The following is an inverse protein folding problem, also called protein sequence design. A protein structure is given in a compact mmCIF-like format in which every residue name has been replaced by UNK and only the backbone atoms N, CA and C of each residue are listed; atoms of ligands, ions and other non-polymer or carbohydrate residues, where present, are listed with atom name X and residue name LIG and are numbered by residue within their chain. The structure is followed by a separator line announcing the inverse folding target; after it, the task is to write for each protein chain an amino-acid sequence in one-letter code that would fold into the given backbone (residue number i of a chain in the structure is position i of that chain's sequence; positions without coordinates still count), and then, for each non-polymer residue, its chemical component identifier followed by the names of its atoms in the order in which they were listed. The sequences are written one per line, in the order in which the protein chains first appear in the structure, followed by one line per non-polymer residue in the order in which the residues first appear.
data_IF_361147426971
#
_entry.id   IF_361147426971
#
_cell.length_a   1.000
_cell.length_b   1.000
_cell.length_c   1.000
_cell.angle_alpha   90.00
_cell.angle_beta   90.00
_cell.angle_gamma   90.00
#
_symmetry.space_group_name_H-M   'P 1'
#
loop_
_entity.id
_entity.type
_entity.pdbx_description
1 polymer ?
#
# COMPACT_ATOMS: atom_id res chain seq x y z
N UNK A 1 -23.64 -5.43 13.89
CA UNK A 1 -24.68 -5.64 14.82
C UNK A 1 -24.79 -7.22 15.52
N UNK A 2 -24.94 -7.22 16.71
CA UNK A 2 -25.03 -8.36 17.44
C UNK A 2 -26.12 -8.29 18.53
N UNK A 3 -27.38 -8.87 18.53
CA UNK A 3 -28.18 -8.89 19.27
C UNK A 3 -28.86 -10.46 20.22
N UNK A 4 -28.84 -10.41 21.24
CA UNK A 4 -28.83 -11.57 21.98
C UNK A 4 -28.10 -12.86 21.84
N UNK A 5 -27.07 -12.59 21.32
CA UNK A 5 -26.09 -13.74 20.71
C UNK A 5 -25.24 -14.54 21.50
N UNK A 6 -25.74 -15.43 22.23
CA UNK A 6 -25.57 -16.86 22.76
C UNK A 6 -24.09 -17.17 22.58
N UNK A 7 -23.22 -17.87 23.08
CA UNK A 7 -21.66 -18.41 22.83
C UNK A 7 -21.44 -18.76 24.17
N UNK A 8 -20.66 -20.05 23.66
CA UNK A 8 -20.00 -20.64 24.91
C UNK A 8 -18.95 -19.67 25.69
N UNK A 9 -18.72 -19.44 27.27
CA UNK A 9 -18.03 -19.02 27.87
C UNK A 9 -16.43 -19.47 27.37
N UNK A 10 -16.23 -20.95 26.97
CA UNK A 10 -15.17 -21.37 26.31
C UNK A 10 -14.74 -20.65 25.37
N UNK A 11 -15.14 -19.86 24.34
CA UNK A 11 -14.76 -19.24 23.64
C UNK A 11 -14.30 -17.08 23.84
N UNK A 12 -13.84 -17.48 24.99
CA UNK A 12 -13.86 -16.35 25.33
C UNK A 12 -12.05 -15.79 24.92
N UNK A 13 -11.71 -15.02 24.08
CA UNK A 13 -10.46 -14.83 23.85
C UNK A 13 -9.64 -14.04 24.56
N UNK A 14 -8.83 -14.26 25.51
CA UNK A 14 -8.02 -14.00 26.70
C UNK A 14 -9.02 -13.40 27.25
N UNK A 15 -8.72 -12.51 28.33
CA UNK A 15 -9.63 -11.96 29.67
C UNK A 15 -10.85 -11.09 29.43
N UNK A 16 -11.90 -10.96 30.35
CA UNK A 16 -13.29 -10.05 29.85
C UNK A 16 -12.78 -9.13 29.97
N UNK A 17 -13.25 -7.73 28.94
CA UNK A 17 -13.01 -6.47 29.27
C UNK A 17 -11.26 -6.27 28.42
N UNK A 18 -10.64 -7.14 28.13
CA UNK A 18 -9.55 -7.07 27.52
C UNK A 18 -9.59 -7.04 25.90
N UNK A 19 -10.27 -6.96 25.47
CA UNK A 19 -10.68 -7.13 23.56
C UNK A 19 -9.76 -5.90 22.97
N UNK A 20 -10.16 -4.49 23.44
CA UNK A 20 -9.48 -3.52 23.11
C UNK A 20 -7.90 -3.91 23.15
N UNK A 21 -7.00 -4.16 24.04
CA UNK A 21 -6.20 -4.42 24.38
C UNK A 21 -5.09 -5.51 23.02
N UNK A 22 -5.43 -6.41 23.26
CA UNK A 22 -5.23 -7.63 22.18
C UNK A 22 -5.72 -6.69 20.87
N UNK A 23 -6.51 -5.92 20.15
CA UNK A 23 -6.17 -5.55 19.14
C UNK A 23 -5.34 -4.26 18.77
N UNK A 24 -4.61 -3.34 19.76
CA UNK A 24 -3.86 -2.25 19.77
C UNK A 24 -2.73 -3.48 19.57
N UNK A 25 -2.46 -4.27 20.12
CA UNK A 25 -0.92 -5.31 20.00
C UNK A 25 -0.96 -5.70 18.72
N UNK A 26 -2.18 -6.05 18.28
CA UNK A 26 -1.72 -6.49 16.56
C UNK A 26 -1.76 -5.71 15.33
N UNK A 27 -2.02 -4.19 15.87
CA UNK A 27 -2.65 -3.06 14.82
C UNK A 27 -1.15 -2.88 14.06
N UNK A 28 0.13 -2.98 14.75
CA UNK A 28 1.17 -2.43 14.15
C UNK A 28 1.64 -3.71 12.82
N UNK A 29 1.34 -5.02 12.88
CA UNK A 29 1.73 -5.99 12.22
C UNK A 29 0.41 -5.80 10.92
N UNK A 30 -0.92 -5.74 11.27
CA UNK A 30 -1.81 -5.42 10.41
C UNK A 30 -1.32 -4.06 9.43
N UNK A 31 -0.51 -3.44 9.71
CA UNK A 31 -0.38 -2.11 9.54
C UNK A 31 0.50 -2.67 8.61
N UNK A 32 1.82 -3.22 8.77
CA UNK A 32 2.69 -3.83 8.02
C UNK A 32 2.21 -4.94 7.19
N UNK A 33 1.17 -5.47 6.60
CA UNK A 33 0.59 -6.47 5.93
C UNK A 33 -0.59 -5.33 4.82
N UNK A 34 -0.88 -4.53 4.88
CA UNK A 34 -1.48 -3.11 4.42
C UNK A 34 0.23 -2.70 3.39
N UNK A 35 0.95 -1.98 4.26
CA UNK A 35 2.29 -1.62 3.51
C UNK A 35 2.92 -2.86 2.37
N UNK A 36 3.20 -3.76 2.60
CA UNK A 36 3.46 -4.65 1.79
C UNK A 36 2.20 -5.04 0.35
N UNK A 37 1.23 -4.94 0.76
CA UNK A 37 0.42 -5.23 -0.33
C UNK A 37 0.50 -3.44 -1.38
N UNK A 38 0.60 -2.73 -0.20
CA UNK A 38 0.21 -1.26 -1.25
C UNK A 38 1.76 -1.10 -2.66
N UNK A 39 2.92 -1.92 -1.74
CA UNK A 39 4.05 -1.45 -2.16
C UNK A 39 4.19 -2.57 -3.34
N UNK A 40 3.63 -3.74 -3.11
CA UNK A 40 3.25 -4.41 -4.15
C UNK A 40 2.67 -4.34 -5.60
N UNK A 41 1.45 -3.90 -4.98
CA UNK A 41 0.64 -3.36 -6.58
C UNK A 41 1.04 -2.02 -7.20
N UNK A 42 1.73 -1.30 -6.47
CA UNK A 42 2.65 -0.09 -7.17
C UNK A 42 3.54 -0.80 -7.93
N UNK A 43 4.51 -1.87 -7.39
CA UNK A 43 5.59 -2.53 -8.40
C UNK A 43 4.86 -3.39 -9.35
N UNK A 44 3.69 -4.13 -9.30
CA UNK A 44 2.81 -4.47 -10.21
C UNK A 44 2.30 -3.51 -11.54
N UNK A 45 1.87 -2.58 -10.88
CA UNK A 45 1.95 -1.33 -11.92
C UNK A 45 2.67 -0.60 -12.84
N UNK A 46 3.78 -0.54 -11.98
CA UNK A 46 5.07 0.06 -12.81
C UNK A 46 5.72 -1.22 -14.02
N UNK A 47 5.30 -2.98 -13.48
CA UNK A 47 6.03 -3.60 -14.37
C UNK A 47 4.86 -3.73 -15.77
N UNK A 48 3.67 -3.41 -15.89
CA UNK A 48 2.25 -3.54 -16.21
C UNK A 48 3.04 -1.92 -17.29
N UNK A 49 2.81 -1.01 -16.51
CA UNK A 49 3.34 0.11 -17.19
C UNK A 49 4.19 0.14 -18.20
N UNK A 50 5.90 -0.67 -17.64
CA UNK A 50 6.90 -0.54 -18.36
C UNK A 50 6.48 -1.18 -19.62
N UNK A 51 5.97 -2.50 -19.52
CA UNK A 51 5.89 -3.19 -20.76
C UNK A 51 4.58 -2.40 -21.98
N UNK A 52 3.55 -2.04 -21.21
CA UNK A 52 3.26 -1.47 -22.20
C UNK A 52 3.69 -0.28 -22.85
N UNK A 53 3.93 0.43 -22.46
CA UNK A 53 5.20 2.02 -22.60
C UNK A 53 6.22 1.28 -23.99
N UNK A 54 6.37 0.04 -23.75
CA UNK A 54 7.96 -0.29 -25.09
C UNK A 54 6.64 -0.74 -26.19
N UNK A 55 5.25 -1.26 -25.96
CA UNK A 55 5.05 -2.06 -26.71
C UNK A 55 4.13 -0.50 -27.94
N UNK A 56 3.19 0.07 -27.23
CA UNK A 56 2.47 0.97 -27.34
C UNK A 56 3.44 2.02 -28.03
N UNK A 57 2.49 2.30 -29.13
CA UNK A 57 3.77 3.30 -30.28
C UNK A 57 2.60 4.87 -30.16
N UNK A 58 2.84 5.88 -30.19
CA UNK A 58 2.37 7.14 -30.64
C UNK A 58 3.32 8.27 -31.13
N UNK A 59 3.39 8.79 -32.38
CA UNK A 59 3.71 9.90 -33.09
C UNK A 59 4.61 8.85 -33.54
N UNK A 60 4.93 7.94 -34.29
CA UNK A 60 5.74 7.06 -35.13
C UNK A 60 7.12 6.41 -33.87
N UNK A 61 7.00 7.05 -32.58
CA UNK A 61 7.63 6.17 -31.84
C UNK A 61 6.75 5.32 -30.81
N UNK A 62 7.92 4.29 -29.96
CA UNK A 62 7.50 3.82 -28.95
C UNK A 62 7.04 4.82 -27.58
N UNK A 63 6.39 4.57 -26.52
CA UNK A 63 5.89 5.61 -25.38
C UNK A 63 6.90 5.92 -25.23
N UNK A 64 7.92 4.63 -24.49
CA UNK A 64 9.13 4.76 -24.01
C UNK A 64 10.24 5.68 -24.38
N UNK A 65 10.16 5.83 -25.83
CA UNK A 65 11.28 6.75 -26.47
C UNK A 65 11.16 7.72 -26.00
N UNK A 66 10.04 8.49 -25.68
CA UNK A 66 9.90 10.29 -24.93
C UNK A 66 10.52 10.38 -23.78
N UNK A 67 11.60 11.31 -23.96
CA UNK A 67 12.22 11.22 -22.50
C UNK A 67 11.15 11.75 -21.07
N UNK A 68 9.80 12.16 -20.87
CA UNK A 68 9.35 12.44 -19.91
C UNK A 68 8.78 11.13 -19.36
N UNK A 69 8.46 10.22 -20.23
CA UNK A 69 8.28 8.93 -20.01
C UNK A 69 9.25 7.90 -18.95
N UNK A 70 10.06 8.00 -20.05
CA UNK A 70 11.78 7.99 -19.02
C UNK A 70 12.07 8.36 -17.44
N UNK A 71 11.68 9.31 -17.37
CA UNK A 71 11.96 10.29 -16.24
C UNK A 71 11.00 9.67 -15.16
N UNK A 72 9.41 9.46 -15.88
CA UNK A 72 8.40 9.29 -14.80
C UNK A 72 8.72 7.35 -14.60
N UNK A 73 9.02 6.68 -14.86
CA UNK A 73 9.53 5.84 -15.32
C UNK A 73 10.55 5.34 -13.86
N UNK A 74 11.94 6.60 -14.39
CA UNK A 74 12.76 5.97 -13.07
C UNK A 74 12.53 6.38 -11.98
N UNK A 75 11.41 7.76 -11.64
CA UNK A 75 11.15 8.46 -10.76
C UNK A 75 10.31 7.13 -9.75
N UNK A 76 9.67 6.53 -10.37
CA UNK A 76 8.84 5.03 -9.70
C UNK A 76 9.63 4.05 -9.32
N UNK A 77 10.63 3.82 -9.95
CA UNK A 77 11.43 2.68 -9.85
C UNK A 77 12.38 3.02 -9.05
N UNK A 78 12.73 4.48 -8.53
CA UNK A 78 13.52 5.10 -7.23
C UNK A 78 12.70 4.63 -6.14
N UNK A 79 11.56 5.37 -6.03
CA UNK A 79 10.69 5.41 -5.18
C UNK A 79 10.33 3.50 -4.65
N UNK A 80 9.69 2.65 -5.31
CA UNK A 80 9.72 1.12 -5.18
C UNK A 80 11.16 0.52 -4.82
N UNK A 81 12.22 1.07 -4.79
CA UNK A 81 13.63 0.45 -4.26
C UNK A 81 13.32 0.79 -3.28
N UNK A 82 13.44 2.48 -2.86
CA UNK A 82 13.58 2.99 -1.15
C UNK A 82 12.38 2.33 -0.32
N UNK A 83 11.27 2.03 -0.90
CA UNK A 83 9.75 1.79 0.12
C UNK A 83 10.46 0.01 0.04
N UNK A 84 11.08 -0.68 -0.65
CA UNK A 84 11.05 -2.24 -0.30
C UNK A 84 12.14 -2.12 0.40
N UNK A 85 13.71 -1.60 0.28
CA UNK A 85 14.60 -1.55 1.89
C UNK A 85 13.87 -1.09 3.43
N UNK A 86 13.05 -0.10 3.29
CA UNK A 86 12.44 0.10 4.18
C UNK A 86 11.03 -0.95 4.71
N UNK A 87 10.96 -1.54 3.94
CA UNK A 87 9.61 -2.71 4.62
C UNK A 87 11.15 -4.02 5.05
N UNK A 88 11.50 -4.04 4.07
CA UNK A 88 12.68 -5.14 4.88
C UNK A 88 13.25 -4.95 6.25
N UNK A 89 13.31 -3.52 6.24
CA UNK A 89 14.10 -3.67 7.86
C UNK A 89 12.92 -3.48 8.71
N UNK A 90 11.08 -3.00 8.53
CA UNK A 90 10.03 -2.88 9.39
C UNK A 90 10.00 -4.62 9.26
N UNK A 91 9.95 -5.76 8.58
CA UNK A 91 9.33 -6.95 8.27
C UNK A 91 10.63 -7.39 9.43
N UNK A 92 12.57 -6.81 9.60
CA UNK A 92 13.28 -7.56 10.46
C UNK A 92 12.66 -7.51 11.67
N UNK A 93 12.62 -6.18 11.87
CA UNK A 93 11.44 -6.00 13.12
C UNK A 93 10.67 -6.64 13.82
N UNK A 94 9.95 -6.93 12.80
CA UNK A 94 8.47 -7.92 13.05
C UNK A 94 9.11 -9.54 13.58
N UNK A 95 10.26 -9.86 12.76
CA UNK A 95 10.70 -11.08 12.98
C UNK A 95 11.30 -10.88 14.52
N UNK A 96 12.17 -9.57 14.98
CA UNK A 96 12.73 -9.58 16.15
C UNK A 96 11.86 -9.33 17.52
N UNK A 97 10.73 -8.86 17.17
CA UNK A 97 9.67 -8.37 17.82
C UNK A 97 9.84 -7.15 18.89
N UNK A 98 11.03 -6.66 17.72
CA UNK A 98 11.16 -5.07 18.44
C UNK A 98 10.92 -3.92 17.21
N UNK A 99 9.83 -4.27 16.32
CA UNK A 99 8.58 -3.26 15.88
C UNK A 99 8.13 -2.46 16.48
N UNK A 100 8.30 -0.83 16.70
CA UNK A 100 7.64 0.07 17.16
C UNK A 100 6.09 0.15 16.36
N UNK A 101 4.58 0.77 17.27
CA UNK A 101 3.56 1.11 16.95
C UNK A 101 3.97 2.05 15.60
N UNK A 102 5.15 3.40 16.14
CA UNK A 102 5.16 4.29 15.13
C UNK A 102 5.77 3.78 14.01
N UNK A 103 7.02 2.79 13.78
CA UNK A 103 7.34 1.98 12.57
C UNK A 103 6.17 1.56 11.88
N UNK A 104 5.44 0.95 12.20
CA UNK A 104 4.45 0.52 11.86
C UNK A 104 3.48 1.50 10.99
N UNK A 105 3.26 2.62 11.47
CA UNK A 105 2.43 3.75 11.16
C UNK A 105 3.00 4.37 9.88
N UNK A 106 4.68 4.17 10.18
CA UNK A 106 5.20 5.38 8.83
C UNK A 106 5.49 4.39 7.82
N UNK A 107 5.67 2.99 8.27
CA UNK A 107 5.64 2.11 6.34
C UNK A 107 4.07 2.03 6.29
N UNK A 108 2.83 2.13 6.80
CA UNK A 108 1.64 2.25 6.54
C UNK A 108 1.50 3.16 5.74
N UNK A 109 1.50 4.52 6.45
CA UNK A 109 1.49 5.77 5.26
C UNK A 109 2.31 6.02 4.20
N UNK A 110 3.68 6.05 4.46
CA UNK A 110 4.23 6.25 3.46
C UNK A 110 3.98 5.21 2.15
N UNK A 111 3.87 4.04 2.50
CA UNK A 111 3.50 2.99 1.52
C UNK A 111 2.21 2.86 0.65
N UNK A 112 1.09 3.48 1.24
CA UNK A 112 -0.09 3.79 0.94
C UNK A 112 -0.35 4.99 -0.04
N UNK A 113 0.71 6.46 0.37
CA UNK A 113 0.28 7.11 0.08
C UNK A 113 1.37 7.14 -1.30
N UNK A 114 2.59 6.79 -0.97
CA UNK A 114 3.08 6.59 -2.87
C UNK A 114 3.08 5.56 -3.44
N UNK A 115 2.63 4.61 -2.94
CA UNK A 115 1.57 3.62 -3.79
C UNK A 115 0.49 3.88 -4.40
N UNK A 116 -0.77 4.79 -4.34
CA UNK A 116 -1.39 5.35 -5.03
C UNK A 116 -1.28 6.30 -5.91
N UNK A 117 -0.15 7.08 -5.60
CA UNK A 117 0.89 8.22 -6.77
C UNK A 117 1.54 7.67 -7.61
N UNK A 118 2.07 5.92 -7.27
CA UNK A 118 2.39 5.19 -8.34
C UNK A 118 1.63 4.88 -9.58
N UNK A 119 0.64 4.24 -8.94
CA UNK A 119 -0.79 3.35 -9.89
C UNK A 119 -1.40 4.51 -10.29
N UNK A 120 -1.58 5.76 -9.94
CA UNK A 120 -2.36 7.12 -10.81
C UNK A 120 -1.47 7.65 -11.93
N UNK A 121 0.19 7.63 -11.95
CA UNK A 121 0.95 7.85 -12.51
C UNK A 121 1.14 6.82 -13.38
N UNK A 122 1.11 5.83 -12.90
CA UNK A 122 1.15 4.01 -14.27
C UNK A 122 0.03 4.77 -15.16
N UNK A 123 -1.68 4.43 -14.98
CA UNK A 123 -2.89 4.38 -15.32
C UNK A 123 -2.86 5.21 -16.33
N UNK A 124 -2.16 6.78 -15.98
CA UNK A 124 -2.08 7.82 -16.95
C UNK A 124 -1.14 7.14 -18.51
N UNK A 125 -0.56 6.32 -18.37
CA UNK A 125 0.21 5.94 -19.67
C UNK A 125 -0.53 4.69 -20.46
N UNK A 126 -1.53 4.38 -19.90
CA UNK A 126 -2.56 4.39 -20.72
C UNK A 126 -3.95 4.68 -21.32
N UNK A 127 -3.63 6.05 -20.95
CA UNK A 127 -4.88 6.60 -21.43
C UNK A 127 -5.92 5.89 -21.17
N UNK A 128 -7.14 6.29 -22.61
CA UNK A 128 -8.31 5.61 -22.07
C UNK A 128 -8.27 4.17 -21.81
N UNK A 129 -7.68 3.51 -22.19
CA UNK A 129 -7.54 1.59 -22.00
C UNK A 129 -7.21 1.89 -20.45
N UNK A 130 -6.47 3.07 -19.83
CA UNK A 130 -7.01 2.80 -18.38
C UNK A 130 -7.92 3.00 -17.63
N UNK A 131 -8.88 3.48 -18.08
CA UNK A 131 -10.16 3.29 -17.48
C UNK A 131 -11.01 2.21 -17.86
N UNK A 132 -10.81 1.28 -18.86
CA UNK A 132 -11.36 0.08 -19.06
C UNK A 132 -11.32 -0.95 -17.81
N UNK A 133 -12.14 -1.58 -17.57
CA UNK A 133 -11.79 -2.44 -16.45
C UNK A 133 -11.20 -3.99 -16.95
N UNK A 134 -11.17 -4.37 -18.31
CA UNK A 134 -10.60 -5.09 -19.26
C UNK A 134 -8.85 -5.41 -18.44
N UNK A 135 -8.30 -3.79 -18.38
CA UNK A 135 -7.10 -3.73 -18.20
C UNK A 135 -6.66 -3.75 -16.49
N UNK A 136 -6.03 -4.79 -16.12
CA UNK A 136 -5.55 -4.78 -14.90
C UNK A 136 -5.01 -3.47 -14.46
N UNK A 137 -4.38 -2.41 -14.51
CA UNK A 137 -4.02 -1.05 -14.30
C UNK A 137 -5.44 -0.51 -13.46
N UNK A 138 -6.38 -0.96 -14.28
CA UNK A 138 -8.11 0.10 -13.67
C UNK A 138 -8.39 -0.66 -12.23
N UNK A 139 -8.46 -2.01 -12.90
CA UNK A 139 -8.64 -2.29 -11.07
C UNK A 139 -8.01 -2.23 -9.97
N UNK A 140 -5.99 -2.02 -10.29
CA UNK A 140 -5.15 -1.55 -9.58
C UNK A 140 -5.51 -0.27 -8.79
N UNK A 141 -5.96 0.54 -10.01
CA UNK A 141 -5.97 1.89 -9.24
C UNK A 141 -7.10 2.16 -8.44
N UNK A 142 -8.65 1.37 -8.59
CA UNK A 142 -9.63 1.17 -8.14
C UNK A 142 -9.01 0.50 -6.54
N UNK A 143 -8.38 -0.34 -6.34
CA UNK A 143 -7.97 -1.52 -5.10
C UNK A 143 -7.16 -0.65 -4.03
N UNK A 144 -6.28 0.22 -4.98
CA UNK A 144 -5.28 0.91 -4.24
C UNK A 144 -5.88 1.91 -3.58
N UNK A 145 -6.88 2.73 -3.60
CA UNK A 145 -7.53 4.20 -3.56
C UNK A 145 -7.96 3.77 -1.65
N UNK A 146 -8.65 2.42 -1.41
CA UNK A 146 -9.04 2.41 -0.10
C UNK A 146 -7.94 1.77 0.70
N UNK A 147 -7.25 1.73 0.68
CA UNK A 147 -5.53 1.46 1.52
C UNK A 147 -5.32 3.06 2.44
N UNK A 148 -5.44 3.84 1.94
CA UNK A 148 -5.31 5.07 2.60
C UNK A 148 -6.65 5.48 3.42
N UNK A 149 -6.98 4.54 3.79
CA UNK A 149 -8.60 4.90 4.35
C UNK A 149 -8.58 3.78 5.74
N UNK A 150 -8.67 1.98 5.12
CA UNK A 150 -8.66 1.55 6.21
C UNK A 150 -7.51 1.06 7.35
N UNK A 151 -7.59 0.26 8.17
CA UNK A 151 -6.16 -0.15 9.15
C UNK A 151 -5.30 1.12 9.53
N UNK A 152 -6.63 2.24 10.06
CA UNK A 152 -6.21 3.60 10.01
C UNK A 152 -6.09 4.32 9.09
N UNK A 153 -6.52 5.54 8.76
CA UNK A 153 -6.41 6.71 8.36
C UNK A 153 -4.60 7.04 7.87
N UNK A 154 -4.59 8.02 6.94
CA UNK A 154 -3.57 8.70 6.87
C UNK A 154 -3.34 9.73 7.93
N UNK A 155 -4.91 10.10 7.93
CA UNK A 155 -4.34 11.20 9.12
C UNK A 155 -4.32 10.55 10.36
N UNK A 156 -4.92 9.43 10.85
CA UNK A 156 -4.57 8.34 11.60
C UNK A 156 -3.10 7.92 12.30
N UNK A 157 -2.40 7.48 11.22
CA UNK A 157 -0.88 7.36 11.03
C UNK A 157 -0.10 8.44 11.24
N UNK A 158 -0.60 9.83 10.82
CA UNK A 158 0.21 11.13 11.23
C UNK A 158 0.24 11.15 12.45
N UNK A 159 -0.70 11.11 13.30
CA UNK A 159 -1.29 11.17 14.78
C UNK A 159 -0.39 10.56 15.47
N UNK A 160 -0.58 8.95 15.55
CA UNK A 160 0.39 8.04 15.94
C UNK A 160 1.70 8.16 15.93
N UNK A 161 2.40 8.89 14.66
CA UNK A 161 3.77 9.53 14.38
C UNK A 161 3.83 10.48 15.04
N UNK A 162 3.33 11.83 15.32
CA UNK A 162 3.15 12.83 15.70
C UNK A 162 3.09 12.37 17.42
N UNK A 163 2.82 11.77 18.02
CA UNK A 163 2.43 11.71 19.03
C UNK A 163 3.94 10.95 19.83
N UNK A 164 4.91 10.00 18.49
CA UNK A 164 6.20 9.97 19.65
C UNK A 164 7.15 11.11 19.21
N UNK A 165 6.72 11.85 19.07
CA UNK A 165 7.74 13.40 18.45
C UNK A 165 7.70 14.03 20.11
#
# INVERSE_FOLDING_TARGET
FFSDVRVPASNLLGNEGGGFAVLMNELPRERMTIACRALAEAQRAYELTRDYVKERKAFGNSIFEFQNTQFKLAEIKTSLAVGWAYLDQCLSKINEGTLTPEEGAMAKLWTTETGNKIVDDCLQFFGGYGYMSEYPISRLFVDSRVRRIYGGSSEIMKLVIGRSI
#
